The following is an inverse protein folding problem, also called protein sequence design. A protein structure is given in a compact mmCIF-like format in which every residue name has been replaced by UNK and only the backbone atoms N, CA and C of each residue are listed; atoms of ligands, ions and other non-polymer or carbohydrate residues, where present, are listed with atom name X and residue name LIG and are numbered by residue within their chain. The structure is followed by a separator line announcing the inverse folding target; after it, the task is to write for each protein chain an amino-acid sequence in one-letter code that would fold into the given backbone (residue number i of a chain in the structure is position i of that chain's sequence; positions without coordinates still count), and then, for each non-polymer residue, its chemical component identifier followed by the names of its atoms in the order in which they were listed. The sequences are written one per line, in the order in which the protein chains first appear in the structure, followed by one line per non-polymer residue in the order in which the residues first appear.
data_IF_661124340652
#
_entry.id   IF_661124340652
#
_cell.length_a   1.000
_cell.length_b   1.000
_cell.length_c   1.000
_cell.angle_alpha   90.00
_cell.angle_beta   90.00
_cell.angle_gamma   90.00
#
_symmetry.space_group_name_H-M   'P 1'
#
loop_
_entity.id
_entity.type
_entity.pdbx_description
1 polymer ?
#
# COMPACT_ATOMS: atom_id res chain seq x y z
N UNK A 1 -18.39 8.58 -7.13
CA UNK A 1 -17.49 8.29 -6.26
C UNK A 1 -16.34 9.47 -6.54
N UNK A 2 -16.29 9.95 -5.51
CA UNK A 2 -15.22 10.94 -5.83
C UNK A 2 -15.42 11.91 -4.17
N UNK A 3 -15.28 11.35 -2.51
CA UNK A 3 -15.38 11.78 -1.75
C UNK A 3 -14.81 13.11 -1.23
N UNK A 4 -13.50 13.22 -1.92
CA UNK A 4 -12.34 14.43 -1.28
C UNK A 4 -11.79 15.09 -2.88
N UNK A 5 -11.59 16.23 -2.59
CA UNK A 5 -10.97 16.77 -3.93
C UNK A 5 -9.89 17.28 -3.37
N UNK A 6 -9.02 17.13 -4.34
CA UNK A 6 -7.32 17.47 -3.99
C UNK A 6 -7.10 18.74 -4.66
N UNK A 7 -6.09 19.66 -3.28
CA UNK A 7 -6.11 21.15 -3.42
C UNK A 7 -4.57 21.66 -3.81
N UNK A 8 -3.80 20.59 -3.05
CA UNK A 8 -2.06 20.60 -3.35
C UNK A 8 -1.28 19.80 -2.19
N UNK A 9 -0.01 19.58 -3.08
CA UNK A 9 0.79 18.98 -2.34
C UNK A 9 1.28 19.16 -1.40
N UNK A 10 1.74 18.24 -0.39
CA UNK A 10 2.12 18.80 0.78
C UNK A 10 3.61 18.20 1.15
N UNK A 11 3.97 17.63 0.36
CA UNK A 11 5.67 16.99 0.02
C UNK A 11 5.52 15.38 -0.40
N UNK A 12 6.55 15.24 -0.73
CA UNK A 12 7.16 14.15 -1.19
C UNK A 12 8.03 13.12 -0.46
N UNK A 13 8.07 11.70 -0.22
CA UNK A 13 9.17 11.42 0.62
C UNK A 13 9.19 9.86 0.08
N UNK A 14 10.43 9.05 0.84
CA UNK A 14 10.14 7.99 0.29
C UNK A 14 9.82 6.51 -0.65
N UNK A 15 7.95 6.86 0.38
CA UNK A 15 6.88 6.21 -0.10
C UNK A 15 6.42 6.49 -0.78
N UNK A 16 6.27 7.52 -1.47
CA UNK A 16 5.38 8.77 -2.08
C UNK A 16 4.79 9.42 -1.48
N UNK A 17 3.88 10.24 -2.23
CA UNK A 17 3.49 12.04 -1.77
C UNK A 17 2.30 11.89 -1.00
N UNK A 18 2.59 13.33 0.17
CA UNK A 18 1.24 13.61 0.74
C UNK A 18 0.56 14.95 0.01
N UNK A 19 -0.78 14.59 -0.07
CA UNK A 19 -1.48 15.55 -0.70
C UNK A 19 -3.00 16.65 0.42
N UNK A 20 -2.73 17.44 -0.08
CA UNK A 20 -3.33 18.58 1.08
C UNK A 20 -5.23 18.42 -0.02
N UNK A 21 -6.31 17.46 1.33
CA UNK A 21 -7.53 17.17 0.12
C UNK A 21 -8.41 18.23 1.08
N UNK A 22 -9.76 18.05 0.36
CA UNK A 22 -11.15 18.72 1.55
C UNK A 22 -12.21 17.48 1.22
N UNK A 23 -12.67 17.10 2.35
CA UNK A 23 -13.68 16.12 2.04
C UNK A 23 -14.87 17.04 1.91
N UNK A 24 -16.03 16.39 0.86
CA UNK A 24 -17.03 16.86 0.04
C UNK A 24 -18.49 16.38 1.39
N UNK A 25 -18.05 15.96 2.00
CA UNK A 25 -19.25 15.64 3.31
C UNK A 25 -19.09 16.61 4.38
N UNK A 26 -18.01 16.81 4.94
CA UNK A 26 -18.06 17.56 5.75
C UNK A 26 -17.00 19.22 5.74
N UNK A 27 -16.19 19.14 4.60
CA UNK A 27 -15.66 20.42 4.39
C UNK A 27 -14.44 20.84 4.79
N UNK A 28 -13.96 19.59 5.79
CA UNK A 28 -12.65 19.44 6.64
C UNK A 28 -11.75 19.20 5.68
N UNK A 29 -10.25 20.16 5.92
CA UNK A 29 -9.32 19.68 5.39
C UNK A 29 -8.53 18.30 6.22
N UNK A 30 -8.24 17.58 4.95
CA UNK A 30 -7.64 16.35 5.18
C UNK A 30 -6.28 15.96 4.73
N UNK A 31 -5.13 15.01 5.41
CA UNK A 31 -3.99 14.74 4.60
C UNK A 31 -4.31 13.43 3.35
N UNK A 32 -4.14 13.41 2.41
CA UNK A 32 -4.56 11.83 2.00
C UNK A 32 -2.88 11.52 0.96
N UNK A 33 -2.26 10.32 1.70
CA UNK A 33 -1.25 9.87 0.97
C UNK A 33 -1.28 8.81 0.14
N UNK A 34 -0.72 9.59 -1.21
CA UNK A 34 -0.81 8.50 -2.28
C UNK A 34 0.68 7.87 -2.52
N UNK A 35 0.67 6.26 -2.14
CA UNK A 35 1.65 5.12 -2.11
C UNK A 35 2.03 5.50 -3.42
N UNK A 36 3.25 5.25 -3.95
CA UNK A 36 3.95 4.99 -5.38
C UNK A 36 4.97 4.62 -5.40
N UNK A 37 5.51 3.03 -4.63
CA UNK A 37 7.31 2.95 -4.59
C UNK A 37 7.09 2.03 -5.00
N UNK A 38 8.44 1.32 -5.87
CA UNK A 38 8.87 0.16 -5.76
C UNK A 38 8.77 -1.29 -4.84
N UNK A 39 9.41 -0.80 -3.63
CA UNK A 39 9.25 -1.74 -2.28
C UNK A 39 8.29 -1.34 -1.78
N UNK A 40 6.34 -0.93 -1.96
CA UNK A 40 5.55 -1.45 -1.44
C UNK A 40 4.47 -1.93 -2.46
N UNK A 41 4.26 -3.02 -1.83
CA UNK A 41 3.29 -3.24 -2.90
C UNK A 41 1.72 -3.23 -3.22
N UNK A 42 1.52 -3.33 -4.80
CA UNK A 42 0.76 -2.52 -4.96
C UNK A 42 -0.85 -2.98 -4.52
N UNK A 43 -1.99 -1.96 -4.50
CA UNK A 43 -3.46 -2.51 -4.20
C UNK A 43 -3.49 -2.28 -5.66
N UNK A 44 -4.29 -3.28 -6.32
CA UNK A 44 -4.79 -3.60 -7.68
C UNK A 44 -6.31 -3.21 -7.73
N UNK A 45 -7.09 -3.85 -6.71
CA UNK A 45 -8.68 -3.86 -6.58
C UNK A 45 -9.05 -3.91 -5.32
N UNK A 46 -10.19 -3.35 -4.77
CA UNK A 46 -11.01 -3.09 -3.87
C UNK A 46 -12.19 -3.64 -4.15
N UNK A 47 -12.54 -4.50 -3.23
CA UNK A 47 -14.16 -5.23 -3.84
C UNK A 47 -14.55 -5.08 -2.27
N UNK A 48 -15.82 -4.92 -2.13
CA UNK A 48 -17.47 -4.82 -1.19
C UNK A 48 -18.29 -5.75 -1.63
N UNK A 49 -18.25 -6.50 -0.38
CA UNK A 49 -19.22 -7.68 -0.88
C UNK A 49 -19.97 -8.22 0.26
N UNK A 50 -21.26 -8.31 1.03
CA UNK A 50 -21.42 -8.65 2.46
C UNK A 50 -21.03 -7.62 3.31
N UNK A 51 -20.76 -6.67 3.15
CA UNK A 51 -19.94 -5.49 4.54
C UNK A 51 -19.18 -6.27 4.74
N UNK A 52 -18.17 -7.01 3.71
CA UNK A 52 -16.72 -7.22 3.83
C UNK A 52 -16.13 -6.50 2.90
N UNK A 53 -14.49 -5.79 3.57
CA UNK A 53 -14.02 -5.27 2.33
C UNK A 53 -12.49 -6.27 1.96
N UNK A 54 -12.50 -6.66 0.50
CA UNK A 54 -11.47 -7.30 -0.23
C UNK A 54 -10.39 -6.38 -0.81
N UNK A 55 -9.17 -6.38 -0.12
CA UNK A 55 -8.44 -5.26 -0.62
C UNK A 55 -7.23 -6.93 -1.62
N UNK A 56 -7.45 -6.23 -3.19
CA UNK A 56 -6.33 -7.63 -3.89
C UNK A 56 -5.06 -7.12 -4.39
N UNK A 57 -4.32 -7.41 -4.09
CA UNK A 57 -2.79 -6.63 -3.83
C UNK A 57 -2.10 -7.54 -5.08
N UNK A 58 -0.95 -6.75 -6.13
CA UNK A 58 -0.33 -7.88 -6.46
C UNK A 58 0.46 -9.07 -5.93
N UNK A 59 0.77 -10.36 -6.84
CA UNK A 59 0.91 -11.17 -6.07
C UNK A 59 2.72 -11.39 -6.30
N UNK A 60 2.91 -11.66 -4.51
CA UNK A 60 4.44 -11.89 -4.22
C UNK A 60 4.70 -12.86 -4.21
N UNK A 61 5.65 -13.51 -4.82
CA UNK A 61 6.07 -15.58 -4.69
C UNK A 61 6.71 -15.48 -3.34
N UNK A 62 7.23 -15.14 -2.48
CA UNK A 62 7.38 -15.73 -1.12
C UNK A 62 7.28 -14.57 -0.26
N UNK A 63 7.50 -14.40 1.21
CA UNK A 63 7.84 -13.30 2.17
C UNK A 63 9.57 -13.78 2.44
N UNK A 64 9.93 -13.15 3.08
CA UNK A 64 11.09 -13.00 3.50
C UNK A 64 11.43 -14.02 4.82
N UNK A 65 9.99 -14.16 5.70
CA UNK A 65 10.17 -15.63 6.19
C UNK A 65 10.77 -16.86 5.97
N UNK A 66 9.71 -17.14 4.54
CA UNK A 66 9.95 -18.55 3.58
C UNK A 66 11.67 -18.37 3.24
N UNK A 67 12.06 -16.76 2.56
CA UNK A 67 13.46 -17.11 1.78
C UNK A 67 14.33 -17.04 3.06
N UNK A 68 14.91 -17.04 4.43
CA UNK A 68 15.15 -16.98 4.96
C UNK A 68 15.40 -18.30 5.42
N UNK A 69 14.17 -19.02 5.61
CA UNK A 69 14.36 -20.28 6.19
C UNK A 69 15.02 -21.43 4.96
N UNK A 70 14.80 -21.25 3.55
CA UNK A 70 15.23 -21.63 2.75
C UNK A 70 16.67 -21.45 2.54
N UNK A 71 17.25 -20.33 2.70
CA UNK A 71 18.63 -20.16 2.93
C UNK A 71 19.50 -20.99 3.83
N UNK A 72 18.57 -21.11 5.25
CA UNK A 72 19.27 -21.77 6.55
C UNK A 72 19.11 -23.21 5.84
N UNK A 73 18.45 -24.13 5.36
CA UNK A 73 18.53 -25.48 4.75
C UNK A 73 19.95 -25.70 3.47
N UNK A 74 20.02 -24.50 2.87
CA UNK A 74 20.74 -24.71 2.01
C UNK A 74 22.88 -24.73 3.52
N UNK A 75 22.54 -23.86 3.84
CA UNK A 75 24.20 -24.24 4.68
C UNK A 75 24.13 -25.10 5.42
N UNK A 76 23.05 -25.71 5.80
CA UNK A 76 23.24 -27.04 6.66
C UNK A 76 23.12 -27.78 5.64
N UNK A 77 23.37 -28.00 4.29
CA UNK A 77 24.01 -29.29 2.99
C UNK A 77 25.17 -29.15 2.60
N UNK A 78 25.84 -27.67 3.18
CA UNK A 78 27.52 -27.59 2.81
C UNK A 78 28.00 -27.71 3.81
N UNK A 79 27.76 -28.42 4.94
CA UNK A 79 28.46 -28.48 6.60
C UNK A 79 28.34 -29.73 6.69
#
# INVERSE_FOLDING_TARGET
MNRYTTIRQLGDGTYGSVILGRSLESGELVSLKKLNHANVIKLKEVIRENDHLYFIFEYMKENLYQLMKDRCVQLFFWA
#
